data_IF_133161244927
#
_entry.id   IF_133161244927
#
_cell.length_a   1.000
_cell.length_b   1.000
_cell.length_c   1.000
_cell.angle_alpha   90.00
_cell.angle_beta   90.00
_cell.angle_gamma   90.00
#
_symmetry.space_group_name_H-M   'P 1'
#
loop_
_entity.id
_entity.type
_entity.pdbx_description
1 polymer ?
#
# COMPACT_ATOMS: atom_id res chain seq x y z
N UNK A 1 -6.42 18.76 -1.63
CA UNK A 1 -5.84 18.40 -0.16
C UNK A 1 -4.23 19.05 0.03
N UNK A 2 -3.72 19.78 -0.16
CA UNK A 2 -2.73 20.02 -0.03
C UNK A 2 -2.07 19.76 2.25
N UNK A 3 -1.73 18.34 1.84
CA UNK A 3 -1.17 17.87 3.10
C UNK A 3 0.44 18.55 3.38
N UNK A 4 0.11 19.37 3.98
CA UNK A 4 1.67 19.83 4.56
C UNK A 4 2.44 18.98 5.19
N UNK A 5 3.28 18.17 5.06
CA UNK A 5 3.97 17.36 5.27
C UNK A 5 5.37 18.56 6.04
N UNK A 6 4.89 18.73 7.42
CA UNK A 6 5.68 19.18 7.92
C UNK A 6 6.60 18.21 9.01
N UNK A 7 8.12 18.69 8.83
CA UNK A 7 8.60 17.93 9.34
C UNK A 7 8.96 17.50 10.48
N UNK A 8 7.58 18.44 11.46
CA UNK A 8 7.73 17.97 12.85
C UNK A 8 7.26 16.64 13.05
N UNK A 9 6.64 16.25 12.27
CA UNK A 9 6.55 14.45 12.87
C UNK A 9 7.01 13.67 12.07
N UNK A 10 7.49 13.16 10.59
CA UNK A 10 8.24 12.62 10.54
C UNK A 10 9.03 12.08 11.72
N UNK A 11 8.94 11.07 12.20
CA UNK A 11 9.60 10.32 12.53
C UNK A 11 10.31 9.65 11.68
N UNK A 12 11.65 9.82 11.54
CA UNK A 12 12.20 9.46 10.69
C UNK A 12 12.78 7.55 10.94
N UNK A 13 11.82 6.98 10.58
CA UNK A 13 12.09 5.73 10.51
C UNK A 13 12.68 4.48 10.54
N UNK A 14 13.40 5.42 8.97
CA UNK A 14 14.18 3.99 8.50
C UNK A 14 15.58 3.80 9.21
N UNK A 15 15.94 3.88 9.93
CA UNK A 15 16.66 3.13 10.73
C UNK A 15 17.27 3.19 12.17
N UNK A 16 16.88 3.97 12.92
CA UNK A 16 16.87 4.33 14.42
C UNK A 16 15.34 4.10 15.58
N UNK A 17 14.60 3.00 14.94
CA UNK A 17 13.57 3.42 16.52
C UNK A 17 13.82 3.00 17.47
N UNK A 18 14.89 2.42 17.81
CA UNK A 18 15.49 2.35 19.37
C UNK A 18 16.44 3.15 20.13
N UNK A 19 15.81 3.96 20.63
CA UNK A 19 16.27 5.18 21.74
C UNK A 19 17.19 6.11 21.50
N UNK A 20 17.35 7.00 19.96
CA UNK A 20 18.04 8.15 19.29
C UNK A 20 17.47 8.82 19.51
N UNK A 21 18.23 10.54 19.99
CA UNK A 21 17.66 11.93 20.23
C UNK A 21 17.61 12.05 18.86
N UNK A 22 16.73 12.92 18.23
CA UNK A 22 16.65 13.85 17.29
C UNK A 22 18.34 14.69 17.27
N UNK A 23 18.79 14.69 16.03
CA UNK A 23 20.38 14.88 16.00
C UNK A 23 20.20 16.24 15.08
N UNK A 24 20.73 17.43 14.72
CA UNK A 24 20.95 18.08 13.84
C UNK A 24 20.81 17.85 12.30
N UNK A 25 22.08 16.57 12.85
CA UNK A 25 22.70 16.21 10.96
C UNK A 25 21.22 15.17 10.49
N UNK A 26 20.14 14.94 11.40
CA UNK A 26 19.14 14.15 10.67
C UNK A 26 17.93 14.93 10.14
N UNK A 27 17.70 16.52 10.62
CA UNK A 27 17.59 17.63 9.55
C UNK A 27 18.15 17.45 8.24
N UNK A 28 19.80 17.72 8.35
CA UNK A 28 20.10 17.72 6.99
C UNK A 28 20.55 16.25 6.28
N UNK A 29 19.80 15.28 6.47
CA UNK A 29 19.85 14.08 5.88
C UNK A 29 18.65 13.54 5.41
N UNK A 30 17.55 14.64 5.71
CA UNK A 30 16.18 13.88 5.26
C UNK A 30 15.93 14.20 4.11
N UNK A 31 16.68 14.87 2.91
CA UNK A 31 16.78 15.08 1.36
C UNK A 31 17.05 13.40 1.22
N UNK A 32 18.18 13.04 1.84
CA UNK A 32 18.89 11.45 1.26
C UNK A 32 18.25 10.41 1.62
N UNK A 33 17.16 10.48 2.36
CA UNK A 33 16.02 9.50 2.87
C UNK A 33 14.53 9.74 1.98
N UNK A 34 14.31 10.83 2.13
CA UNK A 34 13.11 10.97 1.42
C UNK A 34 13.20 12.20 0.36
N UNK A 35 12.90 11.55 -1.09
CA UNK A 35 12.70 12.64 -2.54
C UNK A 35 11.45 12.91 -2.61
N UNK A 36 11.51 13.86 -3.28
CA UNK A 36 10.12 14.60 -3.73
C UNK A 36 9.48 13.84 -4.33
N UNK A 37 8.42 13.29 -4.62
CA UNK A 37 7.57 12.71 -5.68
C UNK A 37 7.70 10.78 -4.61
N UNK A 38 8.09 10.89 -3.72
CA UNK A 38 8.27 9.59 -2.83
C UNK A 38 7.46 8.90 -2.13
N UNK A 39 6.55 8.22 -2.53
CA UNK A 39 5.55 7.13 -1.93
C UNK A 39 5.53 6.96 -0.60
N UNK A 40 4.70 7.51 0.78
CA UNK A 40 5.14 7.26 1.87
C UNK A 40 3.79 6.64 2.53
N UNK A 41 3.42 5.71 3.05
CA UNK A 41 2.73 5.24 4.36
C UNK A 41 2.74 5.75 5.71
N UNK A 42 1.86 6.69 5.94
CA UNK A 42 1.88 6.74 7.41
C UNK A 42 0.89 6.68 7.97
N UNK A 43 0.41 7.15 9.59
CA UNK A 43 -0.68 6.95 10.45
C UNK A 43 -0.96 8.37 10.98
N UNK A 44 -2.38 9.19 10.94
CA UNK A 44 -2.75 10.68 11.43
C UNK A 44 -2.15 10.23 12.73
N UNK A 45 -1.84 10.76 13.17
CA UNK A 45 -1.46 10.90 14.90
C UNK A 45 -2.66 12.06 15.65
N UNK A 46 -2.53 13.26 15.20
CA UNK A 46 -3.48 13.87 15.60
C UNK A 46 -3.77 15.37 14.61
N UNK A 47 -4.58 16.45 14.73
CA UNK A 47 -4.99 17.58 14.30
C UNK A 47 -4.37 18.47 14.88
N UNK A 48 -3.82 19.38 14.12
CA UNK A 48 -3.75 20.58 15.10
C UNK A 48 -4.21 21.84 14.71
N UNK A 49 -4.31 22.93 15.70
CA UNK A 49 -5.39 23.84 15.41
C UNK A 49 -5.73 24.47 14.05
N UNK A 50 -4.58 24.48 13.38
CA UNK A 50 -4.46 25.52 12.17
C UNK A 50 -5.03 24.25 11.39
N UNK A 51 -5.67 23.03 11.34
CA UNK A 51 -6.03 22.16 10.41
C UNK A 51 -4.99 21.51 9.71
N UNK A 52 -4.03 21.45 10.12
CA UNK A 52 -2.45 20.47 9.18
C UNK A 52 -2.63 19.59 9.97
N UNK A 53 -2.52 18.24 9.57
CA UNK A 53 -2.39 16.71 9.88
C UNK A 53 -0.73 16.68 10.50
N UNK A 54 -1.07 15.91 11.84
CA UNK A 54 0.03 15.09 12.20
C UNK A 54 0.27 14.12 12.33
N UNK A 55 1.74 14.03 10.68
CA UNK A 55 1.41 12.19 10.45
C UNK A 55 2.62 11.77 11.24
N UNK A 56 2.48 9.61 11.26
CA UNK A 56 3.43 9.49 12.55
C UNK A 56 3.75 8.16 11.30
N UNK A 57 5.10 7.61 11.63
CA UNK A 57 5.70 5.99 11.19
C UNK A 57 6.31 5.60 12.00
N UNK A 58 5.69 4.86 13.06
CA UNK A 58 6.18 4.49 13.92
C UNK A 58 6.75 2.64 14.34
N UNK A 59 6.51 2.08 12.88
CA UNK A 59 6.72 0.76 12.49
C UNK A 59 7.26 0.77 11.13
N UNK A 60 8.47 -0.27 11.16
CA UNK A 60 9.02 -0.66 9.95
C UNK A 60 8.29 -0.80 8.30
N UNK A 61 6.49 -1.35 8.95
CA UNK A 61 5.32 -1.26 7.95
C UNK A 61 4.98 0.00 7.36
N UNK A 62 5.52 1.14 7.84
CA UNK A 62 5.11 2.46 7.88
C UNK A 62 6.35 3.13 7.29
N UNK A 63 6.41 3.45 6.06
CA UNK A 63 7.74 4.43 5.29
C UNK A 63 7.52 4.23 3.84
N UNK A 64 8.70 4.66 3.16
CA UNK A 64 8.80 4.83 1.50
C UNK A 64 8.30 3.44 1.13
N UNK A 65 7.23 3.71 0.50
CA UNK A 65 6.91 2.46 -0.61
C UNK A 65 7.41 2.15 -2.04
N UNK A 66 8.59 1.18 -1.94
CA UNK A 66 8.87 0.99 -3.53
C UNK A 66 8.45 -0.12 -4.13
N UNK A 67 8.69 -0.02 -5.86
CA UNK A 67 8.39 -1.37 -6.47
C UNK A 67 6.33 -1.88 -6.11
N UNK A 68 6.12 -0.79 -6.80
CA UNK A 68 4.41 -1.00 -7.09
C UNK A 68 3.82 -0.01 -7.69
N UNK A 69 2.32 0.11 -7.62
CA UNK A 69 1.77 1.48 -8.25
C UNK A 69 0.87 2.01 -7.36
N UNK A 70 1.05 3.79 -7.49
CA UNK A 70 -0.27 4.35 -6.44
C UNK A 70 -1.39 4.54 -7.01
N UNK A 71 -2.69 4.25 -6.87
CA UNK A 71 -3.86 4.42 -7.75
C UNK A 71 -4.76 5.61 -6.54
N UNK A 72 -5.40 6.14 -7.55
CA UNK A 72 -6.16 7.27 -6.64
C UNK A 72 -7.82 7.21 -7.11
N UNK A 73 -8.34 7.15 -6.32
CA UNK A 73 -9.63 6.89 -6.19
C UNK A 73 -10.76 7.48 -5.30
N UNK A 74 -12.03 7.96 -5.51
CA UNK A 74 -12.55 8.98 -4.23
C UNK A 74 -12.82 8.03 -3.41
N UNK A 75 -12.28 8.79 -2.43
CA UNK A 75 -12.20 8.56 -0.86
C UNK A 75 -13.62 7.56 -0.14
N UNK A 76 -14.87 7.84 -0.45
CA UNK A 76 -16.02 7.70 -0.07
C UNK A 76 -16.34 6.13 -0.38
N UNK A 77 -15.63 5.36 -1.43
CA UNK A 77 -15.55 4.58 -1.85
C UNK A 77 -14.92 3.40 -1.30
N UNK A 78 -13.68 3.79 -0.30
CA UNK A 78 -12.92 2.62 0.55
C UNK A 78 -13.75 2.68 1.84
N UNK A 79 -14.07 1.61 2.52
CA UNK A 79 -14.06 1.46 3.52
C UNK A 79 -13.41 0.99 4.95
N UNK A 80 -13.72 1.92 6.19
CA UNK A 80 -12.95 2.08 7.32
C UNK A 80 -12.75 0.75 7.94
N UNK A 81 -11.58 0.10 7.78
CA UNK A 81 -11.65 -1.02 8.42
C UNK A 81 -10.32 -0.87 9.26
N UNK A 82 -10.17 -2.19 10.50
CA UNK A 82 -8.94 -2.05 11.55
C UNK A 82 -7.77 -2.19 10.81
N UNK A 83 -7.28 -2.70 9.83
CA UNK A 83 -6.39 -3.35 9.07
C UNK A 83 -6.60 -2.45 7.67
N UNK A 84 -5.47 -1.84 7.09
CA UNK A 84 -5.68 -1.44 5.80
C UNK A 84 -4.62 -1.83 5.44
N UNK A 85 -3.32 -2.95 5.61
CA UNK A 85 -2.51 -3.98 5.25
C UNK A 85 -2.65 -5.44 4.89
N UNK A 86 -2.98 -5.61 3.62
CA UNK A 86 -2.94 -7.00 3.35
C UNK A 86 -2.10 -7.54 2.54
N UNK A 87 -1.79 -8.85 2.41
CA UNK A 87 -0.71 -9.48 2.14
C UNK A 87 -1.67 -10.50 1.37
N UNK A 88 -1.60 -10.66 0.31
CA UNK A 88 -1.98 -11.50 -1.12
C UNK A 88 -1.35 -12.41 -1.23
N UNK A 89 -1.21 -13.74 -0.71
CA UNK A 89 -0.21 -14.56 -0.89
C UNK A 89 -0.46 -15.54 -2.04
N UNK A 90 -1.67 -15.46 -2.62
CA UNK A 90 -1.67 -16.49 -4.07
C UNK A 90 -1.20 -15.55 -5.15
N UNK A 91 -0.95 -14.45 -4.63
CA UNK A 91 -0.53 -13.16 -5.69
C UNK A 91 1.22 -12.72 -5.65
N UNK A 92 1.47 -12.90 -3.86
CA UNK A 92 2.86 -12.87 -4.29
C UNK A 92 2.88 -10.77 -3.94
N UNK A 93 1.32 -10.29 -3.69
CA UNK A 93 1.59 -8.69 -4.04
C UNK A 93 0.74 -8.47 -2.62
N UNK A 94 1.46 -7.15 -1.99
CA UNK A 94 1.05 -6.18 -0.95
C UNK A 94 -0.06 -5.15 -1.61
N UNK A 95 -1.10 -5.06 -0.33
CA UNK A 95 -2.27 -3.99 -0.84
C UNK A 95 -2.42 -3.02 -0.15
N UNK A 96 -2.34 -2.09 0.02
CA UNK A 96 -2.39 -1.03 1.40
C UNK A 96 -3.51 0.12 0.47
N UNK A 97 -4.89 -0.28 1.47
CA UNK A 97 -5.59 0.47 1.06
C UNK A 97 -5.64 1.96 2.22
N UNK A 98 -5.29 3.10 1.89
CA UNK A 98 -5.59 4.24 2.19
C UNK A 98 -7.23 5.18 2.47
N UNK A 99 -7.45 5.39 3.78
CA UNK A 99 -8.81 5.85 4.13
C UNK A 99 -8.47 7.48 3.08
N UNK A 100 -7.91 7.82 2.71
CA UNK A 100 -7.91 9.37 1.54
C UNK A 100 -8.06 9.10 0.49
N UNK A 101 -8.10 7.39 0.03
CA UNK A 101 -8.55 7.12 -1.44
C UNK A 101 -7.03 6.64 -2.24
N UNK A 102 -6.15 7.25 -1.95
CA UNK A 102 -4.74 6.18 -2.23
C UNK A 102 -4.42 4.93 -2.06
N UNK A 103 -5.11 4.09 -3.06
CA UNK A 103 -4.41 2.66 -3.14
C UNK A 103 -3.26 2.66 -3.34
N UNK A 104 -2.67 1.88 -2.61
CA UNK A 104 -1.07 1.20 -3.17
C UNK A 104 -1.05 -0.33 -3.70
N UNK A 105 -0.55 -1.26 -4.16
CA UNK A 105 -0.11 -2.28 -4.47
C UNK A 105 1.22 -2.59 -5.11
N UNK A 106 1.51 -3.47 -4.93
CA UNK A 106 2.96 -3.86 -5.03
C UNK A 106 3.59 -5.17 -4.63
N UNK A 107 4.77 -5.65 -4.94
CA UNK A 107 5.68 -6.38 -4.13
C UNK A 107 5.09 -6.96 -3.04
N UNK A 108 5.27 -7.80 -2.85
CA UNK A 108 5.30 -8.10 -1.36
C UNK A 108 6.77 -8.28 -0.78
N UNK A 109 7.16 -7.50 0.12
CA UNK A 109 8.37 -7.18 0.99
C UNK A 109 7.73 -7.94 2.18
N UNK A 110 8.73 -8.70 2.70
CA UNK A 110 8.64 -9.20 4.14
C UNK A 110 9.47 -8.17 5.42
N UNK A 111 8.52 -7.40 5.32
CA UNK A 111 9.31 -6.52 6.90
C UNK A 111 8.49 -7.12 8.12
N UNK A 112 9.50 -8.06 8.23
CA UNK A 112 9.82 -8.54 9.85
C UNK A 112 9.64 -7.52 10.61
N UNK A 113 8.58 -7.51 10.93
CA UNK A 113 7.80 -7.17 12.77
C UNK A 113 9.23 -7.53 13.32
N UNK A 114 10.31 -7.00 13.72
CA UNK A 114 11.90 -7.49 14.61
C UNK A 114 10.72 -6.82 16.28
N UNK A 115 10.00 -7.26 16.77
CA UNK A 115 9.26 -7.13 17.92
C UNK A 115 9.31 -8.34 19.06
N UNK A 116 10.10 -9.21 18.28
CA UNK A 116 10.11 -10.27 19.38
C UNK A 116 11.75 -10.47 19.41
N UNK A 117 12.67 -10.33 20.61
CA UNK A 117 13.61 -10.35 21.27
C UNK A 117 15.14 -10.23 21.29
N UNK A 118 15.42 -8.68 22.12
CA UNK A 118 16.85 -8.47 22.16
C UNK A 118 17.84 -9.53 21.86
N UNK A 119 18.71 -9.42 20.92
CA UNK A 119 19.88 -9.93 20.59
C UNK A 119 21.23 -9.22 20.36
N UNK A 120 21.99 -8.73 21.02
CA UNK A 120 22.84 -7.65 20.89
C UNK A 120 24.24 -7.51 19.55
N UNK A 121 24.09 -8.98 18.74
CA UNK A 121 25.21 -9.26 17.74
C UNK A 121 24.73 -8.93 16.79
N UNK A 122 23.44 -8.63 16.07
CA UNK A 122 23.08 -8.23 14.57
C UNK A 122 22.61 -7.02 14.14
N UNK A 123 23.55 -6.05 14.63
CA UNK A 123 23.17 -4.68 14.42
C UNK A 123 23.82 -4.51 12.84
N UNK A 124 25.44 -5.17 12.90
CA UNK A 124 26.08 -5.17 11.99
C UNK A 124 25.61 -5.50 10.65
N UNK A 125 24.95 -6.67 10.64
CA UNK A 125 24.54 -7.53 9.59
C UNK A 125 23.10 -6.58 9.03
N UNK A 126 22.17 -5.85 9.89
CA UNK A 126 21.45 -5.03 9.43
C UNK A 126 21.72 -3.83 8.69
N UNK A 127 22.86 -2.95 9.33
CA UNK A 127 23.93 -1.78 8.68
C UNK A 127 23.70 -2.49 6.23
N UNK A 128 24.44 -3.38 7.16
CA UNK A 128 24.99 -4.28 5.53
C UNK A 128 23.64 -4.57 4.74
N UNK A 129 22.75 -4.90 5.60
CA UNK A 129 21.44 -5.60 4.58
C UNK A 129 21.27 -4.15 4.16
N UNK A 130 20.67 -3.18 4.80
CA UNK A 130 20.33 -1.92 4.36
C UNK A 130 20.80 -1.10 3.13
N UNK A 131 22.09 -1.15 3.57
CA UNK A 131 23.48 -0.64 2.87
C UNK A 131 22.88 -1.47 0.99
N UNK A 132 22.91 -3.14 1.26
CA UNK A 132 22.41 -3.99 0.05
C UNK A 132 21.18 -3.79 -0.67
N UNK A 133 20.23 -2.96 0.28
CA UNK A 133 19.30 -2.50 -0.37
C UNK A 133 18.66 -1.51 -0.83
N UNK A 134 20.25 -0.81 -0.55
CA UNK A 134 19.91 0.46 -1.46
C UNK A 134 21.29 0.47 -2.89
N UNK A 135 21.67 -0.98 -2.44
CA UNK A 135 22.32 -1.45 -4.40
C UNK A 135 21.53 -1.71 -4.83
N UNK A 136 20.75 -2.58 -4.23
CA UNK A 136 19.22 -3.02 -5.13
C UNK A 136 18.64 -2.55 -6.32
N UNK A 137 18.69 -1.32 -6.94
CA UNK A 137 18.35 -0.57 -8.15
C UNK A 137 18.71 -1.21 -9.32
N UNK A 138 19.37 -2.93 -9.41
CA UNK A 138 18.67 -3.24 -10.31
C UNK A 138 18.16 -5.14 -10.13
N UNK A 139 17.32 -4.98 -9.05
CA UNK A 139 16.84 -6.35 -8.68
C UNK A 139 14.71 -6.92 -9.73
N UNK A 140 15.40 -7.25 -11.21
CA UNK A 140 14.43 -7.54 -11.63
C UNK A 140 12.79 -8.23 -11.19
N UNK A 141 11.94 -7.18 -10.96
CA UNK A 141 10.60 -7.77 -10.45
C UNK A 141 10.15 -8.33 -11.64
N UNK A 142 9.90 -9.98 -10.87
CA UNK A 142 9.33 -11.01 -12.30
C UNK A 142 8.05 -10.04 -12.92
N UNK A 143 8.19 -10.62 -13.83
CA UNK A 143 7.08 -10.76 -14.88
C UNK A 143 5.48 -11.39 -14.33
N UNK A 144 5.38 -12.08 -14.06
CA UNK A 144 4.12 -12.65 -13.34
C UNK A 144 3.74 -11.54 -12.39
N UNK A 145 4.73 -11.54 -11.27
CA UNK A 145 4.59 -10.34 -10.24
C UNK A 145 3.78 -9.01 -10.60
N UNK A 146 4.64 -8.20 -11.79
CA UNK A 146 3.95 -7.43 -12.47
C UNK A 146 3.07 -7.65 -13.12
N UNK A 147 2.30 -8.66 -13.58
CA UNK A 147 1.17 -9.08 -14.28
C UNK A 147 0.05 -8.72 -13.35
N UNK A 148 0.62 -9.72 -11.96
CA UNK A 148 -0.56 -9.60 -11.13
C UNK A 148 -1.03 -8.45 -9.88
N UNK A 149 0.01 -7.11 -10.09
CA UNK A 149 0.10 -5.69 -9.66
C UNK A 149 -1.02 -5.11 -10.55
N UNK A 150 -0.12 -5.34 -11.63
CA UNK A 150 -1.54 -4.55 -13.06
C UNK A 150 -2.96 -4.66 -13.09
N UNK A 151 -3.10 -6.34 -12.90
CA UNK A 151 -4.34 -6.99 -12.79
C UNK A 151 -4.85 -6.57 -11.45
N UNK A 152 -4.79 -6.21 -10.57
CA UNK A 152 -5.13 -6.25 -9.15
C UNK A 152 -5.21 -4.46 -8.90
N UNK A 153 -4.34 -3.53 -9.93
CA UNK A 153 -4.42 -2.26 -9.89
C UNK A 153 -5.71 -1.86 -10.77
N UNK A 154 -5.70 -2.52 -11.97
CA UNK A 154 -7.24 -2.70 -12.80
C UNK A 154 -8.85 -3.39 -12.45
N UNK A 155 -8.76 -3.92 -11.56
CA UNK A 155 -9.56 -4.53 -10.80
C UNK A 155 -10.11 -3.30 -10.23
N UNK A 156 -9.40 -2.40 -9.33
CA UNK A 156 -9.81 -1.47 -8.18
C UNK A 156 -10.09 -0.36 -9.21
N UNK A 157 -9.53 0.49 -10.76
CA UNK A 157 -9.62 1.25 -11.54
C UNK A 157 -11.24 0.92 -12.28
N UNK A 158 -11.66 -0.61 -12.09
CA UNK A 158 -12.97 -0.90 -12.62
C UNK A 158 -13.55 -0.97 -11.52
N UNK A 159 -13.35 -1.35 -10.62
CA UNK A 159 -14.47 -1.15 -9.07
C UNK A 159 -14.76 0.46 -8.82
N UNK A 160 -13.69 1.60 -9.06
CA UNK A 160 -13.53 2.94 -9.06
C UNK A 160 -14.70 3.70 -10.20
N UNK A 161 -14.59 3.01 -11.49
CA UNK A 161 -15.31 3.66 -12.21
C UNK A 161 -16.87 3.01 -11.97
N UNK A 162 -17.00 2.01 -12.02
CA UNK A 162 -18.39 1.27 -11.34
C UNK A 162 -19.13 2.23 -10.23
N UNK A 163 -18.40 2.64 -9.61
CA UNK A 163 -18.63 3.58 -8.31
C UNK A 163 -18.96 2.27 -7.16
N UNK A 164 -18.69 0.89 -6.64
CA UNK A 164 -18.44 0.38 -5.95
C UNK A 164 -17.66 0.30 -4.86
N UNK A 165 -17.97 -0.28 -3.64
CA UNK A 165 -17.62 -0.10 -2.47
C UNK A 165 -15.79 -0.65 -2.97
N UNK A 166 -14.82 -0.37 -2.57
CA UNK A 166 -13.11 -1.26 -2.70
C UNK A 166 -13.51 -1.72 -1.13
N UNK A 167 -12.93 -2.86 -1.67
CA UNK A 167 -13.09 -3.55 -0.15
C UNK A 167 -11.78 -4.96 -0.30
N UNK A 168 -10.82 -5.54 0.28
CA UNK A 168 -9.68 -6.32 -0.44
C UNK A 168 -10.61 -7.89 -1.00
N UNK A 169 -12.22 -8.31 -0.21
CA UNK A 169 -12.44 -9.46 -0.63
C UNK A 169 -12.90 -9.43 -2.45
N UNK A 170 -13.92 -8.11 -2.67
CA UNK A 170 -14.08 -7.56 -3.50
C UNK A 170 -12.71 -7.85 -4.41
N UNK A 171 -11.54 -6.95 -4.22
CA UNK A 171 -10.71 -6.67 -5.09
C UNK A 171 -9.97 -8.64 -5.61
N UNK A 172 -9.74 -9.23 -4.33
CA UNK A 172 -9.39 -10.89 -4.96
C UNK A 172 -10.56 -11.68 -5.66
N UNK A 173 -11.79 -10.97 -6.01
CA UNK A 173 -12.75 -11.85 -6.43
C UNK A 173 -12.67 -11.17 -7.46
N UNK A 174 -12.22 -10.34 -8.13
CA UNK A 174 -12.60 -9.85 -9.55
C UNK A 174 -10.95 -10.02 -9.98
N UNK A 175 -9.82 -10.08 -9.18
CA UNK A 175 -9.03 -10.55 -9.79
C UNK A 175 -9.07 -12.11 -10.38
N UNK A 176 -9.85 -13.04 -9.44
CA UNK A 176 -10.02 -14.42 -9.61
C UNK A 176 -10.91 -14.64 -10.89
N UNK A 177 -12.21 -13.00 -10.61
CA UNK A 177 -12.78 -13.29 -11.96
C UNK A 177 -12.02 -13.42 -13.39
N UNK A 178 -10.97 -12.11 -13.46
CA UNK A 178 -10.31 -12.26 -14.66
C UNK A 178 -9.54 -13.54 -14.98
N UNK A 179 -8.72 -13.94 -14.19
CA UNK A 179 -8.40 -15.16 -14.01
C UNK A 179 -9.03 -16.36 -14.56
N UNK A 180 -10.54 -16.44 -14.58
CA UNK A 180 -11.02 -17.44 -14.91
C UNK A 180 -12.11 -17.07 -16.48
N UNK A 181 -12.11 -15.87 -16.51
CA UNK A 181 -12.32 -15.72 -17.69
C UNK A 181 -10.82 -15.69 -18.74
N UNK A 182 -9.85 -16.10 -18.17
CA UNK A 182 -8.70 -15.98 -18.72
C UNK A 182 -8.40 -14.80 -19.89
N UNK A 183 -8.88 -13.90 -19.45
CA UNK A 183 -8.51 -12.47 -19.43
C UNK A 183 -7.03 -11.74 -19.45
N UNK A 184 -6.66 -10.89 -20.17
CA UNK A 184 -5.35 -10.45 -19.93
C UNK A 184 -5.46 -8.96 -19.94
N UNK A 185 -4.47 -8.25 -18.90
CA UNK A 185 -4.23 -7.24 -18.36
C UNK A 185 -4.96 -6.02 -19.09
N UNK A 186 -4.73 -5.82 -20.12
CA UNK A 186 -5.36 -4.54 -21.23
C UNK A 186 -6.95 -5.37 -21.13
N UNK A 187 -7.26 -6.52 -21.58
CA UNK A 187 -9.07 -6.46 -22.01
C UNK A 187 -9.98 -6.13 -20.13
N UNK A 188 -9.21 -6.24 -19.35
CA UNK A 188 -9.92 -5.80 -18.11
C UNK A 188 -10.22 -4.10 -18.19
N UNK A 189 -10.02 -3.54 -18.84
CA UNK A 189 -10.05 -2.33 -18.98
C UNK A 189 -11.49 -2.12 -20.10
N UNK A 190 -11.77 -3.25 -20.97
CA UNK A 190 -12.86 -3.27 -21.75
C UNK A 190 -14.39 -2.89 -21.35
N UNK A 191 -15.05 -2.65 -22.28
CA UNK A 191 -16.84 -2.78 -21.98
C UNK A 191 -17.55 -4.00 -21.14
N UNK A 192 -16.83 -4.67 -21.73
CA UNK A 192 -17.45 -6.06 -21.49
C UNK A 192 -17.10 -6.68 -20.46
N UNK A 193 -16.11 -6.94 -19.72
CA UNK A 193 -15.56 -6.32 -18.15
C UNK A 193 -16.46 -6.19 -17.33
N UNK A 194 -16.69 -4.69 -17.53
CA UNK A 194 -17.11 -3.68 -16.92
C UNK A 194 -18.28 -4.40 -16.51
N UNK A 195 -19.12 -4.74 -17.91
CA UNK A 195 -20.58 -5.36 -17.27
C UNK A 195 -20.49 -6.77 -16.80
N UNK A 196 -19.55 -7.56 -16.90
CA UNK A 196 -19.62 -8.89 -15.96
C UNK A 196 -19.18 -8.63 -14.71
N UNK A 197 -18.72 -7.53 -14.39
CA UNK A 197 -18.25 -7.14 -12.92
C UNK A 197 -19.42 -6.61 -12.48
N UNK A 198 -20.14 -6.13 -12.94
CA UNK A 198 -21.74 -5.08 -12.53
C UNK A 198 -22.63 -5.94 -12.14
N UNK A 199 -22.99 -7.50 -13.48
CA UNK A 199 -23.67 -8.48 -12.68
C UNK A 199 -23.24 -9.58 -12.01
N UNK A 200 -21.77 -9.90 -11.65
CA UNK A 200 -21.34 -10.14 -10.67
C UNK A 200 -21.79 -9.46 -9.08
N UNK A 201 -21.34 -8.17 -9.13
CA UNK A 201 -21.94 -7.56 -7.97
C UNK A 201 -23.37 -7.28 -7.76
N UNK A 202 -23.81 -7.10 -8.96
CA UNK A 202 -25.69 -7.47 -8.72
C UNK A 202 -26.14 -8.58 -7.93
N UNK A 203 -25.29 -9.92 -8.51
CA UNK A 203 -25.83 -11.08 -8.42
C UNK A 203 -25.15 -11.21 -6.42
N UNK A 204 -24.45 -11.06 -6.31
CA UNK A 204 -23.80 -10.74 -4.88
C UNK A 204 -24.66 -10.43 -4.09
N UNK A 205 -25.16 -8.78 -4.16
CA UNK A 205 -26.07 -7.90 -3.14
C UNK A 205 -27.75 -8.62 -3.23
N UNK A 206 -27.89 -9.18 -4.19
CA UNK A 206 -29.04 -9.99 -4.57
C UNK A 206 -29.16 -11.37 -3.23
N UNK A 207 -28.19 -12.04 -3.68
CA UNK A 207 -27.98 -12.99 -2.59
C UNK A 207 -27.61 -13.37 -1.04
N UNK A 208 -27.11 -11.74 -1.05
CA UNK A 208 -27.46 -11.38 0.29
C UNK A 208 -28.62 -11.05 1.11
N UNK A 209 -29.41 -10.28 0.17
CA UNK A 209 -30.79 -9.66 1.06
C UNK A 209 -32.06 -10.72 0.57
N UNK A 210 -31.59 -12.17 0.36
CA UNK A 210 -32.61 -13.43 0.50
C UNK A 210 -32.46 -14.54 1.63
N UNK A 211 -31.33 -13.73 2.53
CA UNK A 211 -31.15 -14.04 3.82
C UNK A 211 -32.02 -13.53 4.82
N UNK A 212 -33.13 -13.00 5.11
CA UNK A 212 -33.88 -12.07 6.05
C UNK A 212 -35.25 -12.59 6.06
#
# INVERSE_FOLDING_TARGET
>A
MLINFNLCPISVPFFFCFQRRRTAIDELNMRSIFEENDVICAEVRGFQHDGCLHLQARSQKYGKLKRGQLLTIPPYLVKKRKQHFHYLDQFGIDLILGCNGFIWVGQHVEARDDMAEDSPENSEQQIQKSINELQDEETYTPLETRQNICRAANAVRVLSMLGFMVTVEVITEIVNLSISLNLDVHEMLGPEFYVTVAEKEANRRGSSGKRR
#
